data_IF_392562699241
#
_entry.id   IF_392562699241
#
_cell.length_a   1.000
_cell.length_b   1.000
_cell.length_c   1.000
_cell.angle_alpha   90.00
_cell.angle_beta   90.00
_cell.angle_gamma   90.00
#
_symmetry.space_group_name_H-M   'P 1'
#
loop_
_entity.id
_entity.type
_entity.pdbx_description
1 polymer ?
#
# COMPACT_ATOMS: atom_id res chain seq x y z
N UNK A 1 -66.87 43.11 42.65
CA UNK A 1 -66.47 42.54 43.51
C UNK A 1 -66.76 40.94 42.34
N UNK A 2 -65.62 40.40 41.39
CA UNK A 2 -65.72 39.58 40.56
C UNK A 2 -65.31 38.27 40.87
N UNK A 3 -65.72 37.65 41.20
CA UNK A 3 -64.68 35.91 41.46
C UNK A 3 -64.57 35.39 40.13
N UNK A 4 -63.65 35.17 39.50
CA UNK A 4 -63.07 34.59 38.26
C UNK A 4 -62.58 33.01 38.79
N UNK A 5 -63.69 32.31 38.44
CA UNK A 5 -63.79 30.81 37.99
C UNK A 5 -62.72 30.19 37.12
N UNK A 6 -61.73 28.91 38.15
CA UNK A 6 -60.65 28.63 37.37
C UNK A 6 -61.32 27.12 36.33
N UNK A 7 -61.21 26.91 35.09
CA UNK A 7 -61.31 25.88 34.37
C UNK A 7 -60.21 24.83 34.30
N UNK A 8 -60.91 23.44 34.53
CA UNK A 8 -60.20 22.34 34.53
C UNK A 8 -59.64 22.28 32.79
N UNK A 9 -58.37 21.92 32.84
CA UNK A 9 -57.59 21.86 31.56
C UNK A 9 -57.59 20.20 31.47
N UNK A 10 -58.44 19.47 30.34
CA UNK A 10 -58.38 18.42 29.72
C UNK A 10 -57.57 17.79 29.43
N UNK A 11 -56.47 16.90 30.14
CA UNK A 11 -55.72 15.58 29.15
C UNK A 11 -55.97 14.91 28.58
N UNK A 12 -55.42 15.03 27.11
CA UNK A 12 -55.67 14.15 25.70
C UNK A 12 -54.87 13.23 26.28
N UNK A 13 -54.85 11.76 26.61
CA UNK A 13 -53.52 11.09 26.73
C UNK A 13 -53.74 10.26 24.93
N UNK A 14 -52.73 10.86 24.04
CA UNK A 14 -52.91 9.87 22.77
C UNK A 14 -52.14 8.66 23.11
N UNK A 15 -52.54 7.58 22.92
CA UNK A 15 -52.14 6.10 22.87
C UNK A 15 -51.83 5.97 21.28
N UNK A 16 -50.29 6.14 21.30
CA UNK A 16 -49.41 5.83 19.96
C UNK A 16 -49.64 4.33 19.87
N UNK A 17 -50.28 3.61 18.76
CA UNK A 17 -50.29 2.21 18.47
C UNK A 17 -48.89 2.49 17.61
N UNK A 18 -47.98 1.45 18.31
CA UNK A 18 -46.80 1.21 17.68
C UNK A 18 -46.63 0.15 16.65
N UNK A 19 -47.00 0.62 15.02
CA UNK A 19 -46.77 -0.23 14.28
C UNK A 19 -45.76 -1.22 14.04
N UNK A 20 -45.79 -1.94 14.90
CA UNK A 20 -44.18 -2.84 14.05
C UNK A 20 -44.38 -3.38 12.68
N UNK A 21 -43.46 -3.00 11.73
CA UNK A 21 -43.42 -3.47 10.57
C UNK A 21 -42.11 -4.11 10.55
N UNK A 22 -42.21 -5.31 10.35
CA UNK A 22 -41.33 -6.71 10.46
C UNK A 22 -40.54 -6.07 9.09
N UNK A 23 -39.31 -5.85 9.33
CA UNK A 23 -38.43 -5.85 8.31
C UNK A 23 -38.08 -7.46 7.96
N UNK A 24 -38.06 -7.52 6.95
CA UNK A 24 -37.63 -9.22 6.24
C UNK A 24 -35.67 -9.05 6.72
N UNK A 25 -36.00 -9.94 7.68
CA UNK A 25 -33.85 -10.32 7.61
C UNK A 25 -34.04 -10.54 6.32
N UNK A 26 -33.40 -9.97 5.53
CA UNK A 26 -32.66 -10.64 4.50
C UNK A 26 -31.10 -11.45 5.25
N UNK A 27 -30.83 -12.81 4.88
CA UNK A 27 -30.02 -13.84 5.07
C UNK A 27 -28.92 -12.62 4.88
N UNK A 28 -28.25 -12.83 6.28
CA UNK A 28 -26.97 -12.54 5.72
C UNK A 28 -26.13 -13.24 5.23
N UNK A 29 -26.01 -12.86 4.32
CA UNK A 29 -24.51 -13.28 3.81
C UNK A 29 -23.10 -13.64 4.24
N UNK A 30 -22.42 -14.52 4.65
CA UNK A 30 -21.24 -14.23 5.24
C UNK A 30 -20.42 -13.60 5.29
N UNK A 31 -20.38 -12.49 5.70
CA UNK A 31 -19.36 -11.38 5.21
C UNK A 31 -18.15 -11.39 5.97
N UNK A 32 -17.21 -12.24 4.99
CA UNK A 32 -15.92 -12.63 4.75
C UNK A 32 -15.55 -11.25 5.52
N UNK A 33 -15.08 -11.10 6.41
CA UNK A 33 -14.54 -9.76 7.04
C UNK A 33 -13.14 -9.10 6.19
N UNK A 34 -13.15 -8.39 5.34
CA UNK A 34 -12.19 -7.52 4.78
C UNK A 34 -11.52 -7.28 5.87
N UNK A 35 -10.39 -7.13 5.96
CA UNK A 35 -9.26 -6.38 6.98
C UNK A 35 -9.13 -5.39 6.66
N UNK A 36 -9.20 -4.11 7.12
CA UNK A 36 -8.82 -2.64 7.30
C UNK A 36 -8.11 -2.49 6.10
N UNK A 37 -8.48 -1.51 5.30
CA UNK A 37 -7.53 -0.84 4.76
C UNK A 37 -6.63 0.63 5.61
N UNK A 38 -5.64 0.45 5.19
CA UNK A 38 -4.44 1.48 5.96
C UNK A 38 -4.11 2.51 4.91
N UNK A 39 -4.00 4.10 5.20
CA UNK A 39 -3.82 4.54 3.92
C UNK A 39 -3.46 6.57 5.37
N UNK A 40 -2.21 7.07 4.59
CA UNK A 40 -2.39 8.56 5.02
C UNK A 40 -2.70 9.30 4.14
N UNK A 41 -3.24 10.49 5.11
CA UNK A 41 -4.38 11.52 4.42
C UNK A 41 -3.95 12.89 5.07
N UNK A 42 -3.78 13.57 4.19
CA UNK A 42 -3.66 15.39 4.98
C UNK A 42 -4.58 16.18 4.06
N UNK A 43 -4.98 17.29 4.57
CA UNK A 43 -5.27 18.28 4.44
C UNK A 43 -4.96 20.21 4.59
N UNK A 44 -5.16 20.93 4.09
CA UNK A 44 -4.70 22.06 4.71
C UNK A 44 -6.15 22.93 5.11
N UNK A 45 -6.32 23.50 6.27
CA UNK A 45 -7.50 23.77 6.93
C UNK A 45 -6.86 25.47 7.28
N UNK A 46 -7.50 26.08 6.76
CA UNK A 46 -7.02 27.58 7.47
C UNK A 46 -5.41 27.84 7.21
N UNK A 47 -5.16 27.33 6.02
CA UNK A 47 -3.41 27.24 6.40
C UNK A 47 -2.83 26.42 6.92
N UNK A 48 -3.10 25.55 8.08
CA UNK A 48 -2.47 24.78 8.06
C UNK A 48 -2.78 23.13 8.31
N UNK A 49 -1.81 22.47 8.17
CA UNK A 49 -1.82 21.11 7.87
C UNK A 49 -2.18 20.33 9.14
N UNK A 50 -3.60 19.52 8.53
CA UNK A 50 -3.98 18.43 8.95
C UNK A 50 -4.09 17.14 8.68
N UNK A 51 -3.65 16.14 9.36
CA UNK A 51 -3.71 14.66 9.22
C UNK A 51 -3.47 13.61 9.85
N UNK A 52 -2.69 12.36 8.84
CA UNK A 52 -1.97 11.28 9.71
C UNK A 52 -2.83 9.96 8.69
N UNK A 53 -2.16 8.83 9.80
CA UNK A 53 -2.43 7.45 9.44
C UNK A 53 -4.70 7.63 9.59
N UNK A 54 -4.93 6.58 8.52
CA UNK A 54 -6.57 6.42 8.65
C UNK A 54 -6.78 4.66 8.41
N UNK A 55 -7.31 4.42 9.03
CA UNK A 55 -8.01 2.64 8.32
C UNK A 55 -9.61 2.87 8.30
N UNK A 56 -9.66 2.03 7.65
CA UNK A 56 -10.65 2.21 7.07
C UNK A 56 -11.43 0.65 6.69
N UNK A 57 -12.76 0.10 7.42
CA UNK A 57 -13.19 -0.97 8.06
C UNK A 57 -14.46 -0.84 7.72
N UNK A 58 -15.06 -1.48 7.13
CA UNK A 58 -16.61 -1.70 6.52
C UNK A 58 -17.55 -0.18 6.59
N UNK A 59 -16.60 0.28 5.22
CA UNK A 59 -17.10 1.51 5.33
C UNK A 59 -17.24 2.96 6.42
N UNK A 60 -16.28 2.28 7.79
CA UNK A 60 -15.98 3.29 9.15
C UNK A 60 -14.63 3.45 8.90
N UNK A 61 -14.60 4.66 8.60
CA UNK A 61 -13.36 5.49 8.59
C UNK A 61 -12.71 5.53 10.17
N UNK A 62 -11.48 5.70 10.98
CA UNK A 62 -11.34 5.78 11.84
C UNK A 62 -9.61 6.58 11.91
N UNK A 63 -9.26 7.33 12.57
CA UNK A 63 -7.65 8.17 12.21
C UNK A 63 -6.95 7.18 13.59
N UNK A 64 -5.97 7.11 13.27
CA UNK A 64 -4.87 6.29 13.91
C UNK A 64 -3.96 7.27 14.32
N UNK A 65 -3.29 8.07 13.99
CA UNK A 65 -2.46 8.75 14.03
C UNK A 65 -3.00 10.38 13.83
N UNK A 66 -2.34 11.94 14.38
CA UNK A 66 -2.28 13.37 14.05
C UNK A 66 -1.53 13.86 13.47
N UNK A 67 -0.71 13.59 13.20
CA UNK A 67 0.51 14.14 12.18
C UNK A 67 0.69 14.26 11.07
N UNK A 68 0.37 15.19 10.31
CA UNK A 68 0.05 14.98 8.37
C UNK A 68 1.69 14.88 7.94
N UNK A 69 2.84 14.71 8.53
CA UNK A 69 3.92 13.99 7.89
C UNK A 69 4.03 12.36 7.88
N UNK A 70 2.75 12.24 8.77
CA UNK A 70 2.69 10.44 8.67
C UNK A 70 2.42 9.87 7.34
N UNK A 71 3.51 9.26 6.65
CA UNK A 71 3.53 8.26 5.43
C UNK A 71 3.62 6.76 5.70
N UNK A 72 3.24 6.49 4.46
CA UNK A 72 3.72 4.82 4.03
C UNK A 72 3.63 3.93 4.80
N UNK A 73 2.81 3.56 5.80
CA UNK A 73 1.84 2.69 6.17
C UNK A 73 2.25 1.06 5.47
N UNK A 74 2.66 0.07 6.12
CA UNK A 74 2.50 -1.01 6.10
C UNK A 74 2.06 -2.54 7.24
N UNK A 75 1.43 -2.95 7.29
CA UNK A 75 0.49 -3.91 8.11
C UNK A 75 1.97 -5.50 8.72
N UNK A 76 1.83 -5.39 9.52
CA UNK A 76 2.35 -6.59 10.43
C UNK A 76 1.85 -7.89 9.26
N UNK A 77 2.43 -9.17 9.02
CA UNK A 77 1.99 -10.41 8.51
C UNK A 77 0.19 -10.41 9.16
N UNK A 78 0.55 -10.54 10.74
CA UNK A 78 -0.74 -10.64 11.92
C UNK A 78 -1.47 -9.29 11.65
N UNK A 79 -1.52 -8.31 11.28
CA UNK A 79 -2.25 -7.47 11.22
C UNK A 79 -2.36 -6.46 12.33
N UNK A 80 -1.39 -6.64 13.85
CA UNK A 80 -1.16 -6.14 14.61
C UNK A 80 -0.37 -4.80 15.04
N UNK A 81 0.15 -4.48 13.83
CA UNK A 81 1.08 -3.54 14.12
C UNK A 81 1.13 -2.77 12.76
N UNK A 82 1.23 -1.57 12.86
CA UNK A 82 1.67 -1.00 11.49
C UNK A 82 3.12 -0.05 11.66
N UNK A 83 3.71 -0.28 10.64
CA UNK A 83 5.16 0.74 10.57
C UNK A 83 4.81 1.21 9.51
N UNK A 84 5.00 2.87 9.95
CA UNK A 84 4.59 4.03 8.75
C UNK A 84 6.27 4.92 8.91
N UNK A 85 6.09 5.75 8.36
CA UNK A 85 7.53 6.87 8.05
C UNK A 85 6.61 8.06 8.98
N UNK A 86 7.30 9.06 9.40
CA UNK A 86 7.45 10.48 9.87
C UNK A 86 8.51 11.54 10.07
N UNK A 87 8.88 12.38 9.26
CA UNK A 87 9.86 13.19 9.28
C UNK A 87 10.87 12.32 8.89
N UNK A 88 11.37 11.17 8.31
CA UNK A 88 12.54 11.10 7.80
C UNK A 88 12.86 9.64 8.58
N UNK A 89 11.89 9.67 9.48
CA UNK A 89 11.61 8.42 11.05
C UNK A 89 10.78 7.51 10.77
N UNK A 90 10.67 5.96 11.11
CA UNK A 90 9.86 4.50 11.08
C UNK A 90 9.74 4.90 12.63
N UNK A 91 8.33 4.61 12.51
CA UNK A 91 7.67 4.49 13.72
C UNK A 91 6.30 3.25 13.76
N UNK A 92 5.87 2.92 14.48
CA UNK A 92 5.02 1.88 14.74
C UNK A 92 3.71 2.59 15.25
N UNK A 93 2.52 1.78 15.63
CA UNK A 93 1.43 1.98 15.68
C UNK A 93 0.46 0.56 15.82
N UNK A 94 -0.29 0.28 16.59
CA UNK A 94 -1.21 -0.59 16.22
C UNK A 94 -2.47 -0.24 15.80
N UNK A 95 -3.54 -1.22 15.29
CA UNK A 95 -4.48 -0.75 14.29
C UNK A 95 -5.69 0.22 15.03
N UNK A 96 -5.27 -0.38 16.29
CA UNK A 96 -6.12 0.81 17.06
C UNK A 96 -6.25 2.38 17.52
N UNK A 97 -4.91 2.47 16.97
CA UNK A 97 -4.23 4.06 17.04
C UNK A 97 -3.39 3.72 18.26
N UNK A 98 -3.74 3.24 19.41
CA UNK A 98 -2.39 3.21 20.31
C UNK A 98 -1.32 2.51 20.39
N UNK A 99 -0.27 2.89 21.38
CA UNK A 99 1.37 2.58 21.75
C UNK A 99 1.82 2.54 20.47
N UNK A 100 1.84 4.00 19.78
CA UNK A 100 2.84 4.91 19.22
C UNK A 100 4.28 4.57 19.36
N UNK A 101 5.20 3.96 18.79
CA UNK A 101 6.83 3.59 19.17
C UNK A 101 7.44 4.62 17.81
N UNK A 102 8.50 5.60 17.67
CA UNK A 102 9.40 5.51 16.87
C UNK A 102 10.53 4.57 17.25
N UNK A 103 11.10 4.06 16.46
CA UNK A 103 11.97 2.80 16.06
C UNK A 103 13.45 3.70 15.62
N UNK A 104 13.63 4.76 15.09
CA UNK A 104 14.62 5.20 13.92
C UNK A 104 15.05 6.71 14.75
N UNK A 105 16.24 6.99 14.91
CA UNK A 105 16.64 8.35 15.16
C UNK A 105 18.00 8.73 14.33
N UNK A 106 18.18 10.28 14.36
CA UNK A 106 19.06 11.12 13.63
C UNK A 106 18.72 11.98 12.76
N UNK A 107 20.21 12.38 12.17
CA UNK A 107 19.62 13.20 10.83
C UNK A 107 20.11 12.94 9.64
N UNK A 108 18.40 11.73 9.50
CA UNK A 108 18.53 10.80 8.13
C UNK A 108 17.20 10.85 7.59
N UNK A 109 17.29 10.45 6.80
CA UNK A 109 15.53 10.27 6.08
C UNK A 109 15.34 8.70 5.72
N UNK A 110 14.76 8.18 6.03
CA UNK A 110 14.26 6.81 6.39
C UNK A 110 12.68 6.38 5.88
N UNK A 111 12.83 5.71 5.13
CA UNK A 111 11.62 5.78 4.72
C UNK A 111 11.10 4.13 4.09
N UNK A 112 9.60 3.80 3.08
CA UNK A 112 8.74 2.60 3.24
C UNK A 112 9.32 1.12 3.91
N UNK A 113 8.89 1.94 5.13
CA UNK A 113 8.94 0.59 6.05
C UNK A 113 8.44 -0.68 6.07
N UNK A 114 8.35 -2.03 5.73
CA UNK A 114 8.02 -3.08 6.08
C UNK A 114 8.46 -3.95 7.03
N UNK A 115 7.87 -4.35 7.59
CA UNK A 115 7.62 -5.67 9.09
C UNK A 115 8.18 -6.53 8.50
N UNK A 116 9.41 -7.97 9.15
CA UNK A 116 9.11 -9.12 8.52
C UNK A 116 8.18 -9.56 8.89
N UNK A 117 8.15 -11.14 7.89
CA UNK A 117 7.57 -12.16 8.22
C UNK A 117 7.03 -12.61 9.41
N UNK A 118 7.80 -12.69 10.18
CA UNK A 118 8.32 -13.15 11.38
C UNK A 118 7.64 -12.01 12.59
N UNK A 119 7.28 -11.03 12.44
CA UNK A 119 7.29 -9.62 13.46
C UNK A 119 8.28 -9.09 13.97
N UNK A 120 9.87 -9.28 13.89
CA UNK A 120 10.85 -9.46 14.53
C UNK A 120 11.64 -8.08 14.18
N UNK A 121 11.77 -7.52 12.90
CA UNK A 121 12.22 -6.36 12.60
C UNK A 121 11.55 -5.69 11.39
N UNK A 122 11.63 -4.27 11.28
CA UNK A 122 11.49 -3.66 10.18
C UNK A 122 12.81 -3.16 9.25
N UNK A 123 12.68 -3.36 7.74
CA UNK A 123 13.43 -3.31 7.14
C UNK A 123 12.64 -1.95 6.15
N UNK A 124 13.65 -0.77 5.81
CA UNK A 124 13.11 0.48 5.34
C UNK A 124 14.63 1.04 4.53
N UNK A 125 14.22 2.14 3.80
CA UNK A 125 15.24 2.78 2.96
C UNK A 125 15.76 3.28 3.80
N UNK A 126 16.89 3.74 3.92
CA UNK A 126 17.62 4.95 4.60
C UNK A 126 18.75 5.44 3.79
N UNK A 127 18.31 7.40 3.64
CA UNK A 127 19.36 8.21 2.73
C UNK A 127 19.90 9.45 4.05
N UNK A 128 21.27 9.60 3.64
CA UNK A 128 21.92 10.22 4.84
C UNK A 128 21.28 12.09 4.06
N UNK A 129 20.82 11.93 3.27
CA UNK A 129 20.05 13.26 2.65
C UNK A 129 19.38 13.21 1.55
N UNK A 130 19.13 14.15 1.29
CA UNK A 130 18.06 14.27 0.24
C UNK A 130 18.81 14.27 -1.43
N UNK A 131 18.49 13.32 -2.32
CA UNK A 131 19.15 13.14 -3.28
C UNK A 131 20.62 12.60 -3.21
N UNK A 132 20.87 11.83 -1.82
CA UNK A 132 21.78 11.25 -1.62
C UNK A 132 21.21 9.31 -1.53
N UNK A 133 21.99 8.91 -2.28
CA UNK A 133 21.82 7.09 -2.46
C UNK A 133 21.04 6.14 -1.44
N UNK A 134 19.75 5.45 -1.64
CA UNK A 134 19.02 5.03 -0.20
C UNK A 134 20.41 3.55 -0.19
N UNK A 135 20.13 3.22 1.33
CA UNK A 135 20.86 1.87 1.40
C UNK A 135 19.73 1.41 2.04
N UNK A 136 19.04 -0.32 2.06
CA UNK A 136 18.71 -1.11 2.81
C UNK A 136 18.97 -1.18 4.38
N UNK A 137 18.18 -0.96 5.64
CA UNK A 137 18.33 -1.07 6.93
C UNK A 137 17.17 -2.27 7.48
N UNK A 138 17.46 -2.71 8.85
CA UNK A 138 17.10 -2.90 9.81
C UNK A 138 17.39 -2.82 10.86
N UNK A 139 15.99 -2.56 11.39
CA UNK A 139 15.61 -2.06 13.48
C UNK A 139 14.85 -3.42 13.67
N UNK A 140 15.28 -3.55 15.07
CA UNK A 140 14.09 -4.36 15.58
C UNK A 140 13.01 -3.41 16.23
N UNK A 141 11.35 -4.68 15.88
CA UNK A 141 10.27 -4.14 16.54
C UNK A 141 10.58 -3.46 17.39
N UNK A 142 11.15 -3.60 18.15
CA UNK A 142 11.70 -2.94 19.77
C UNK A 142 11.92 -1.93 19.59
N UNK A 143 12.64 -1.43 19.13
CA UNK A 143 13.82 0.05 18.58
C UNK A 143 15.20 -0.82 18.63
N UNK A 144 15.51 0.11 18.83
CA UNK A 144 17.34 -0.05 19.34
C UNK A 144 18.47 0.41 17.64
N UNK A 145 19.36 0.06 17.98
CA UNK A 145 20.21 -0.05 16.29
C UNK A 145 20.02 -0.36 14.99
N UNK A 146 19.85 0.62 14.12
CA UNK A 146 19.71 0.09 13.26
C UNK A 146 21.07 -0.63 12.09
N UNK A 147 20.75 -1.53 11.70
CA UNK A 147 21.84 -2.41 11.22
C UNK A 147 21.41 -1.90 9.35
N UNK A 148 22.69 -1.49 8.83
CA UNK A 148 22.88 -1.47 7.29
C UNK A 148 23.22 -2.75 6.86
N UNK A 149 22.39 -2.97 5.75
CA UNK A 149 21.93 -4.29 4.92
C UNK A 149 23.06 -4.20 3.51
N UNK A 150 23.34 -3.34 3.05
CA UNK A 150 23.44 -2.96 1.58
C UNK A 150 24.85 -1.63 1.84
N UNK A 151 25.34 -1.67 2.34
CA UNK A 151 26.73 -0.26 2.38
C UNK A 151 27.64 -0.40 1.42
N UNK A 152 27.36 1.17 0.84
CA UNK A 152 28.32 1.39 -0.55
C UNK A 152 27.17 2.34 -1.24
N UNK A 153 27.64 2.88 -2.08
CA UNK A 153 27.39 4.59 -2.89
C UNK A 153 26.13 3.88 -4.07
N UNK A 154 26.05 2.79 -4.34
CA UNK A 154 24.51 2.33 -4.64
C UNK A 154 23.28 2.46 -4.36
N UNK A 155 22.51 3.48 -5.10
CA UNK A 155 21.27 2.88 -4.49
C UNK A 155 20.02 2.13 -4.77
N UNK A 156 19.49 1.45 -3.47
CA UNK A 156 19.30 0.25 -3.13
C UNK A 156 17.56 0.70 -2.28
N UNK A 157 16.94 0.12 -3.22
CA UNK A 157 15.55 0.21 -3.25
C UNK A 157 14.18 -0.66 -3.57
N UNK A 158 13.17 -0.27 -2.98
CA UNK A 158 12.05 -0.59 -3.46
C UNK A 158 11.98 -2.52 -2.86
N UNK A 159 12.43 -2.95 -1.35
CA UNK A 159 12.83 -4.41 -1.55
C UNK A 159 11.94 -4.43 -0.82
N UNK A 160 11.86 -5.99 -0.53
CA UNK A 160 10.65 -6.85 -0.25
C UNK A 160 11.00 -8.01 0.73
N UNK A 161 10.43 -8.17 1.54
CA UNK A 161 10.85 -10.02 2.41
C UNK A 161 9.62 -11.00 1.56
N UNK A 162 10.84 -11.97 1.44
CA UNK A 162 10.08 -13.50 0.61
C UNK A 162 9.00 -13.63 2.12
N UNK A 163 8.04 -14.31 1.59
CA UNK A 163 7.10 -15.13 2.01
C UNK A 163 7.97 -15.52 3.52
N UNK A 164 8.39 -16.31 3.27
CA UNK A 164 8.94 -17.14 4.40
C UNK A 164 10.55 -16.14 5.53
N UNK A 165 10.65 -14.79 5.21
CA UNK A 165 11.55 -13.42 5.75
C UNK A 165 12.92 -14.25 5.69
N UNK A 166 13.21 -15.47 4.88
CA UNK A 166 14.71 -16.18 4.33
C UNK A 166 15.67 -14.83 3.54
N UNK A 167 14.93 -14.33 2.86
CA UNK A 167 15.32 -13.28 1.56
C UNK A 167 15.04 -12.10 1.62
N UNK A 168 15.33 -11.19 1.01
CA UNK A 168 14.65 -9.71 0.82
C UNK A 168 14.98 -9.69 -0.79
N UNK A 169 14.15 -9.40 -1.71
CA UNK A 169 14.66 -9.10 -2.96
C UNK A 169 14.03 -7.36 -3.27
N UNK A 170 15.39 -6.47 -3.63
CA UNK A 170 15.34 -5.25 -4.31
C UNK A 170 16.20 -5.28 -5.58
N UNK A 171 15.41 -3.60 -5.66
CA UNK A 171 16.34 -2.77 -7.07
C UNK A 171 17.73 -2.31 -6.28
N UNK A 172 18.51 -2.19 -6.84
CA UNK A 172 19.94 -1.86 -7.08
C UNK A 172 20.49 -1.11 -7.95
N UNK A 173 20.13 0.40 -8.20
CA UNK A 173 20.55 1.31 -9.10
C UNK A 173 22.10 1.41 -9.39
N UNK A 174 22.59 1.10 -10.76
CA UNK A 174 24.16 1.34 -10.60
C UNK A 174 24.37 2.69 -11.38
N UNK A 175 25.26 3.54 -10.45
CA UNK A 175 25.70 4.87 -11.19
C UNK A 175 26.85 4.85 -12.10
N UNK A 176 27.17 5.34 -12.76
CA UNK A 176 28.49 5.89 -13.07
C UNK A 176 28.60 7.36 -13.56
N UNK A 177 30.19 7.64 -13.45
CA UNK A 177 30.32 9.21 -13.67
C UNK A 177 28.79 10.55 -13.36
N UNK A 178 28.48 10.00 -12.24
CA UNK A 178 26.87 10.69 -11.79
C UNK A 178 25.61 10.41 -12.89
N UNK A 179 26.08 9.47 -14.00
CA UNK A 179 24.53 8.87 -14.63
C UNK A 179 23.74 7.59 -13.89
N UNK A 180 22.92 7.33 -14.18
CA UNK A 180 22.39 6.47 -14.14
C UNK A 180 22.24 5.17 -14.92
N UNK A 181 23.32 3.84 -14.62
CA UNK A 181 23.35 3.19 -15.71
C UNK A 181 22.71 2.08 -16.35
N UNK A 182 21.39 1.82 -15.27
CA UNK A 182 20.68 0.83 -15.17
C UNK A 182 20.57 0.25 -13.44
N UNK A 183 18.91 -0.42 -13.47
CA UNK A 183 18.79 -0.86 -12.10
C UNK A 183 18.72 -2.54 -12.94
N UNK A 184 19.38 -2.88 -11.51
CA UNK A 184 18.94 -4.54 -11.52
C UNK A 184 18.55 -5.35 -10.45
N UNK A 185 18.00 -6.08 -10.35
CA UNK A 185 17.63 -7.07 -9.02
C UNK A 185 18.14 -7.77 -8.38
N UNK A 186 18.33 -7.65 -6.74
CA UNK A 186 19.21 -8.41 -6.35
C UNK A 186 18.53 -8.94 -5.20
N UNK A 187 18.99 -10.01 -4.53
CA UNK A 187 18.71 -10.37 -3.66
C UNK A 187 19.76 -10.60 -1.95
N UNK A 188 19.37 -10.40 -1.17
CA UNK A 188 20.31 -10.67 0.31
C UNK A 188 19.34 -10.98 1.50
N UNK A 189 20.60 -11.86 2.45
CA UNK A 189 19.71 -12.59 3.59
C UNK A 189 19.29 -11.17 4.53
N UNK A 190 18.20 -11.00 5.59
CA UNK A 190 17.80 -10.23 6.47
C UNK A 190 19.20 -9.95 7.54
N UNK A 191 20.17 -10.94 7.42
CA UNK A 191 21.34 -10.55 8.15
C UNK A 191 22.38 -9.95 7.57
N UNK A 192 22.45 -9.09 6.16
CA UNK A 192 23.24 -8.57 5.63
C UNK A 192 24.18 -9.33 4.79
N UNK A 193 24.08 -10.58 4.71
CA UNK A 193 24.88 -11.42 4.12
C UNK A 193 24.29 -12.19 2.95
N UNK A 194 25.02 -12.27 1.85
CA UNK A 194 24.69 -13.58 0.49
C UNK A 194 24.03 -12.33 -0.40
N UNK A 195 24.41 -11.46 -0.30
CA UNK A 195 24.40 -10.60 -1.58
C UNK A 195 24.39 -10.82 -3.04
N UNK A 196 23.42 -10.88 -3.64
CA UNK A 196 23.48 -11.99 -4.90
C UNK A 196 22.98 -11.13 -6.36
N UNK A 197 23.71 -10.35 -7.25
CA UNK A 197 22.55 -10.14 -8.46
C UNK A 197 22.25 -11.32 -8.97
N UNK A 198 20.47 -10.61 -9.25
CA UNK A 198 19.73 -12.03 -9.91
C UNK A 198 19.35 -11.53 -11.16
N UNK A 199 19.43 -10.05 -12.16
CA UNK A 199 19.46 -9.66 -13.61
C UNK A 199 20.46 -9.18 -13.80
N UNK A 200 21.02 -9.04 -14.82
CA UNK A 200 21.95 -9.03 -16.00
C UNK A 200 21.78 -8.41 -17.20
N UNK A 201 20.57 -7.64 -17.28
CA UNK A 201 20.18 -6.81 -18.47
C UNK A 201 20.92 -5.50 -18.70
N UNK A 202 21.90 -5.35 -19.62
CA UNK A 202 22.61 -3.74 -19.72
C UNK A 202 22.38 -2.98 -20.13
N UNK A 203 21.36 -2.67 -20.59
CA UNK A 203 20.33 -1.43 -21.06
C UNK A 203 19.05 -1.02 -20.49
N UNK A 204 18.16 -2.39 -20.41
CA UNK A 204 17.06 -1.83 -19.33
C UNK A 204 16.94 -2.10 -17.83
N UNK A 205 15.99 -1.20 -16.95
CA UNK A 205 15.76 -1.18 -15.83
C UNK A 205 14.87 -2.18 -15.79
N UNK A 206 15.24 -3.19 -14.08
CA UNK A 206 14.19 -3.74 -13.40
C UNK A 206 13.69 -3.13 -12.01
N UNK A 207 12.43 -3.14 -12.17
CA UNK A 207 12.03 -2.99 -10.51
C UNK A 207 10.36 -3.20 -10.24
N UNK A 208 9.60 -2.88 -9.48
CA UNK A 208 8.56 -3.62 -8.71
C UNK A 208 8.71 -4.98 -8.40
N UNK A 209 9.76 -5.63 -7.94
CA UNK A 209 9.60 -6.78 -7.67
C UNK A 209 8.40 -7.29 -6.57
N UNK A 210 8.09 -8.35 -6.92
CA UNK A 210 6.96 -9.16 -5.90
C UNK A 210 7.17 -10.45 -5.60
N UNK A 211 7.12 -11.06 -4.88
CA UNK A 211 6.91 -12.59 -4.69
C UNK A 211 5.73 -13.09 -4.82
N UNK A 212 5.71 -14.11 -5.45
CA UNK A 212 4.31 -15.16 -5.96
C UNK A 212 5.11 -16.55 -5.20
N UNK A 213 3.63 -17.41 -5.69
CA UNK A 213 4.28 -19.06 -5.07
C UNK A 213 5.44 -19.42 -5.64
N UNK A 214 5.55 -19.24 -7.28
CA UNK A 214 7.15 -19.70 -7.72
C UNK A 214 8.17 -19.45 -8.21
N UNK A 215 8.28 -17.65 -7.51
CA UNK A 215 9.12 -17.17 -7.80
C UNK A 215 9.30 -15.63 -7.22
N UNK A 216 9.46 -14.56 -8.07
CA UNK A 216 9.64 -13.60 -8.49
C UNK A 216 8.89 -12.72 -9.77
N UNK A 217 7.73 -12.11 -9.78
CA UNK A 217 7.37 -11.43 -10.84
C UNK A 217 7.92 -9.79 -10.54
N UNK A 218 8.32 -9.06 -11.33
CA UNK A 218 9.07 -7.88 -11.57
C UNK A 218 8.48 -7.33 -12.97
N UNK A 219 8.30 -6.00 -12.69
CA UNK A 219 8.33 -4.65 -14.47
C UNK A 219 9.70 -5.17 -15.36
N UNK A 220 9.63 -4.83 -16.29
CA UNK A 220 11.30 -4.90 -17.12
C UNK A 220 11.09 -3.78 -18.01
N UNK A 221 11.67 -2.58 -18.07
CA UNK A 221 11.71 -1.55 -19.24
C UNK A 221 12.67 -0.34 -19.33
N UNK A 222 12.74 0.92 -20.16
CA UNK A 222 13.52 1.60 -20.06
C UNK A 222 13.27 2.76 -19.48
N UNK A 223 12.92 3.30 -18.12
CA UNK A 223 12.72 4.26 -17.37
C UNK A 223 13.00 5.59 -18.11
N UNK A 224 14.43 5.57 -18.97
CA UNK A 224 14.80 6.76 -19.57
C UNK A 224 13.97 7.47 -20.00
N UNK A 225 12.95 6.52 -20.79
CA UNK A 225 12.60 6.93 -22.09
C UNK A 225 11.51 8.11 -21.56
N UNK A 226 10.99 8.48 -20.19
CA UNK A 226 10.07 9.07 -19.61
C UNK A 226 8.63 8.12 -18.98
N UNK A 227 7.39 8.65 -18.61
CA UNK A 227 6.45 7.88 -18.02
C UNK A 227 5.89 6.91 -19.49
N UNK A 228 6.37 6.94 -20.02
CA UNK A 228 5.89 6.12 -21.51
C UNK A 228 7.01 4.73 -21.89
N UNK A 229 7.88 4.90 -20.97
CA UNK A 229 8.68 3.55 -21.21
C UNK A 229 8.02 2.54 -21.26
N UNK A 230 8.04 1.38 -22.18
CA UNK A 230 7.43 0.46 -22.76
C UNK A 230 7.73 -0.40 -21.49
N UNK A 231 7.28 -1.15 -20.28
CA UNK A 231 7.33 -1.56 -19.33
C UNK A 231 6.97 -3.11 -19.60
N UNK A 232 7.40 -4.36 -19.37
CA UNK A 232 6.42 -5.74 -19.82
C UNK A 232 6.97 -6.58 -18.34
N UNK A 233 5.98 -7.47 -18.17
CA UNK A 233 6.15 -7.94 -16.44
C UNK A 233 6.74 -9.30 -16.40
N UNK A 234 7.43 -9.79 -16.28
CA UNK A 234 8.29 -11.04 -15.80
C UNK A 234 7.88 -11.74 -14.86
N UNK A 235 8.36 -12.94 -15.25
CA UNK A 235 8.74 -13.51 -13.62
C UNK A 235 10.02 -14.34 -13.82
N UNK A 236 10.51 -15.13 -12.50
CA UNK A 236 11.82 -16.00 -12.49
C UNK A 236 11.88 -16.53 -11.33
N UNK A 237 12.80 -17.51 -11.33
CA UNK A 237 12.99 -18.25 -9.81
C UNK A 237 13.53 -17.18 -8.87
N UNK A 238 13.27 -17.88 -7.74
CA UNK A 238 13.94 -16.81 -6.41
C UNK A 238 15.87 -16.93 -6.55
N UNK A 239 16.37 -17.74 -7.39
CA UNK A 239 17.44 -17.56 -7.48
C UNK A 239 18.67 -16.84 -8.93
N UNK A 240 16.97 -16.33 -9.38
CA UNK A 240 17.17 -15.36 -11.21
C UNK A 240 17.28 -16.05 -11.91
N UNK A 241 17.07 -17.38 -12.11
CA UNK A 241 16.79 -18.10 -13.03
C UNK A 241 15.93 -18.53 -13.74
N UNK A 242 15.56 -18.87 -15.29
CA UNK A 242 13.99 -19.06 -15.82
C UNK A 242 13.64 -17.48 -15.69
N UNK A 243 14.25 -16.49 -15.92
CA UNK A 243 13.61 -15.53 -16.82
C UNK A 243 12.56 -15.80 -17.47
N UNK A 244 11.04 -15.35 -17.78
CA UNK A 244 9.89 -15.96 -18.65
C UNK A 244 9.07 -14.97 -18.70
N UNK A 245 8.78 -14.06 -19.68
CA UNK A 245 7.61 -13.64 -19.93
C UNK A 245 6.34 -13.93 -19.55
N UNK A 246 5.64 -12.60 -18.62
CA UNK A 246 4.47 -12.84 -18.32
C UNK A 246 3.35 -12.43 -19.22
N UNK A 247 3.75 -10.78 -19.27
CA UNK A 247 3.04 -10.06 -19.76
C UNK A 247 3.61 -8.54 -20.86
N UNK A 248 4.06 -9.42 -22.35
CA UNK A 248 4.73 -8.65 -23.21
C UNK A 248 3.94 -7.67 -24.64
N UNK A 249 4.51 -6.32 -24.96
CA UNK A 249 4.35 -6.26 -26.07
C UNK A 249 2.77 -5.13 -25.88
N UNK A 250 2.11 -5.04 -25.02
CA UNK A 250 0.78 -4.11 -24.78
C UNK A 250 1.35 -2.80 -24.36
N UNK A 251 2.30 -2.02 -24.33
CA UNK A 251 2.56 -1.06 -23.94
C UNK A 251 2.84 -1.03 -22.24
N UNK A 252 3.46 -0.27 -21.63
CA UNK A 252 3.83 -0.08 -20.44
C UNK A 252 3.03 -0.83 -19.02
N UNK A 253 3.14 -1.46 -19.48
CA UNK A 253 2.84 -2.97 -17.78
C UNK A 253 3.77 -2.18 -16.57
N UNK A 254 3.10 -2.40 -15.50
CA UNK A 254 3.96 -2.26 -13.98
C UNK A 254 3.07 -3.39 -13.16
N UNK A 255 4.06 -3.73 -12.52
CA UNK A 255 3.46 -4.90 -11.39
C UNK A 255 2.98 -3.71 -10.09
N UNK A 256 1.78 -4.20 -9.60
CA UNK A 256 1.24 -3.62 -8.87
C UNK A 256 1.51 -4.48 -7.32
N UNK A 257 0.55 -5.59 -7.33
CA UNK A 257 0.50 -6.53 -6.35
C UNK A 257 0.43 -8.20 -6.37
N UNK A 258 1.16 -8.97 -5.68
CA UNK A 258 0.41 -10.25 -5.66
C UNK A 258 -0.38 -11.01 -4.82
N UNK A 259 -1.42 -11.89 -5.36
CA UNK A 259 -2.36 -12.09 -4.46
C UNK A 259 -1.68 -12.54 -3.13
N UNK A 260 -2.11 -12.66 -2.26
CA UNK A 260 -1.89 -13.70 -0.78
C UNK A 260 -1.32 -15.32 -0.77
N UNK A 261 -2.32 -15.99 -1.51
CA UNK A 261 -2.20 -17.10 -2.40
C UNK A 261 -0.99 -16.86 -3.01
N UNK A 262 -0.08 -16.11 -3.65
CA UNK A 262 0.94 -16.09 -4.75
C UNK A 262 0.27 -16.75 -6.09
N UNK A 263 -0.73 -16.14 -6.64
CA UNK A 263 -0.65 -16.99 -7.67
C UNK A 263 -1.94 -16.11 -9.03
N UNK A 264 -2.30 -14.50 -8.42
CA UNK A 264 -2.71 -14.17 -9.15
C UNK A 264 -1.97 -12.24 -8.96
N UNK A 265 -1.94 -11.96 -9.92
CA UNK A 265 -0.95 -9.95 -9.98
C UNK A 265 -2.38 -9.44 -10.41
N UNK A 266 -2.11 -8.27 -9.74
CA UNK A 266 -2.82 -7.11 -10.28
C UNK A 266 -1.79 -6.15 -10.88
N UNK A 267 -1.54 -5.91 -12.13
CA UNK A 267 -0.77 -4.65 -12.55
C UNK A 267 -1.55 -3.53 -13.69
N UNK A 268 -0.81 -2.30 -13.69
CA UNK A 268 -1.28 -1.38 -14.58
C UNK A 268 -0.70 -1.39 -16.03
N UNK A 269 -1.81 -1.37 -16.71
CA UNK A 269 -1.33 -1.12 -18.20
C UNK A 269 -2.17 -0.31 -18.82
N UNK A 270 -1.80 0.56 -19.94
CA UNK A 270 -2.20 1.57 -20.34
C UNK A 270 -3.08 2.44 -19.43
N UNK A 271 -4.74 2.49 -19.59
CA UNK A 271 -5.51 3.49 -19.11
C UNK A 271 -6.06 1.83 -18.55
N UNK A 272 -5.70 0.95 -17.75
CA UNK A 272 -6.10 -0.06 -16.86
C UNK A 272 -5.52 -0.70 -15.98
N UNK A 273 -6.61 -0.81 -14.92
CA UNK A 273 -5.76 -1.87 -13.57
C UNK A 273 -5.97 -3.36 -14.51
N UNK A 274 -5.35 -4.37 -14.22
CA UNK A 274 -5.74 -5.70 -15.29
C UNK A 274 -5.20 -6.55 -14.51
N UNK A 275 -5.93 -7.81 -14.04
CA UNK A 275 -6.10 -8.95 -12.93
C UNK A 275 -5.42 -9.98 -14.04
N UNK A 276 -4.49 -10.78 -13.29
CA UNK A 276 -3.77 -11.85 -14.42
C UNK A 276 -3.31 -13.04 -13.46
N UNK A 277 -3.95 -14.27 -13.71
CA UNK A 277 -3.17 -15.51 -13.14
C UNK A 277 -2.11 -15.43 -13.15
N UNK A 278 -0.72 -15.85 -12.72
CA UNK A 278 0.82 -16.26 -13.10
C UNK A 278 0.69 -17.29 -13.62
N UNK A 279 0.74 -17.64 -14.58
CA UNK A 279 0.89 -18.75 -15.59
C UNK A 279 0.48 -18.33 -16.97
N UNK A 280 -0.27 -19.65 -17.37
CA UNK A 280 -0.56 -19.93 -18.69
C UNK A 280 -2.04 -18.92 -18.78
N UNK A 281 -3.06 -18.04 -19.46
CA UNK A 281 -3.92 -17.26 -19.58
C UNK A 281 -3.90 -15.86 -19.94
N UNK A 282 -5.37 -15.34 -20.28
CA UNK A 282 -5.31 -14.10 -20.40
C UNK A 282 -5.13 -12.78 -19.36
N UNK A 283 -5.08 -12.00 -19.52
CA UNK A 283 -5.24 -11.12 -18.37
C UNK A 283 -6.72 -10.74 -18.73
N UNK A 284 -7.79 -10.07 -17.58
CA UNK A 284 -8.63 -9.58 -17.31
C UNK A 284 -8.23 -7.48 -16.88
N UNK A 285 -9.19 -7.31 -17.92
CA UNK A 285 -9.58 -5.57 -17.29
C UNK A 285 -10.21 -5.49 -16.19
N UNK A 286 -9.85 -5.31 -15.28
CA UNK A 286 -10.67 -4.92 -13.60
C UNK A 286 -10.91 -3.70 -13.49
N UNK A 287 -10.54 -2.68 -13.79
CA UNK A 287 -10.73 -1.36 -13.95
C UNK A 287 -10.43 -0.15 -15.12
N UNK A 288 -11.35 1.13 -15.43
CA UNK A 288 -10.23 1.92 -16.17
C UNK A 288 -10.29 2.58 -15.75
N UNK A 289 -9.09 3.11 -15.84
CA UNK A 289 -8.18 4.53 -15.37
C UNK A 289 -8.05 5.77 -16.01
N UNK A 290 -7.85 7.12 -15.38
CA UNK A 290 -7.97 8.37 -16.02
C UNK A 290 -6.91 8.53 -16.53
N UNK A 291 -6.50 9.38 -17.64
CA UNK A 291 -5.25 10.08 -18.48
C UNK A 291 -4.38 9.97 -17.66
N UNK A 292 -3.55 9.69 -17.17
CA UNK A 292 -2.19 10.44 -16.62
C UNK A 292 -2.35 10.07 -15.29
N UNK A 293 -2.94 8.83 -14.95
CA UNK A 293 -2.51 8.39 -13.25
C UNK A 293 -2.07 7.05 -12.72
N UNK A 294 -1.72 7.84 -11.94
CA UNK A 294 -0.72 6.47 -11.39
C UNK A 294 -1.70 6.00 -10.69
N UNK A 295 -1.11 4.73 -9.84
CA UNK A 295 -1.74 3.82 -9.04
C UNK A 295 -1.07 3.35 -7.92
N UNK A 296 -1.63 2.77 -6.66
CA UNK A 296 -1.22 1.85 -6.09
C UNK A 296 -1.85 1.13 -5.42
N UNK A 297 -1.85 -0.54 -5.58
CA UNK A 297 -3.18 -0.76 -5.70
C UNK A 297 -2.67 -2.49 -4.68
N UNK A 298 -3.42 -3.05 -3.59
CA UNK A 298 -2.99 -3.91 -2.77
C UNK A 298 -3.91 -4.97 -2.95
N UNK A 299 -3.93 -6.00 -2.83
CA UNK A 299 -4.99 -7.57 -2.88
C UNK A 299 -5.40 -7.34 -1.38
N UNK A 300 -7.05 -7.64 -0.76
CA UNK A 300 -7.41 -8.21 -0.01
C UNK A 300 -6.63 -9.31 0.69
N UNK A 301 -6.73 -9.92 2.07
CA UNK A 301 -6.18 -10.84 2.87
C UNK A 301 -6.41 -11.75 1.79
N UNK A 302 -7.84 -12.48 1.57
CA UNK A 302 -8.32 -13.42 0.94
C UNK A 302 -8.47 -13.20 -0.48
N UNK A 303 -7.95 -12.14 -1.20
CA UNK A 303 -7.24 -12.36 -2.58
C UNK A 303 -8.34 -11.92 -3.63
N UNK A 304 -10.18 -11.77 -2.97
CA UNK A 304 -10.54 -11.30 -3.47
C UNK A 304 -11.53 -10.04 -3.97
N UNK A 305 -10.96 -9.44 -3.69
CA UNK A 305 -10.86 -7.50 -3.58
C UNK A 305 -9.58 -7.24 -4.02
N UNK A 306 -9.55 -5.68 -3.98
CA UNK A 306 -7.91 -4.95 -4.60
C UNK A 306 -8.65 -3.63 -3.98
N UNK A 307 -7.95 -2.70 -3.03
CA UNK A 307 -7.78 -1.28 -2.27
C UNK A 307 -7.20 -0.80 -3.61
N UNK A 308 -7.02 0.28 -4.01
CA UNK A 308 -6.38 0.64 -4.90
C UNK A 308 -6.79 2.37 -5.15
N UNK A 309 -5.55 2.68 -4.76
CA UNK A 309 -5.81 4.43 -4.75
C UNK A 309 -5.05 5.39 -6.46
N UNK A 310 -5.92 6.28 -6.77
CA UNK A 310 -5.73 6.80 -8.25
C UNK A 310 -5.49 7.66 -8.27
N UNK A 311 -4.26 8.22 -8.51
CA UNK A 311 -3.84 9.62 -8.39
C UNK A 311 -4.07 10.26 -9.86
N UNK A 312 -5.18 11.06 -9.72
CA UNK A 312 -5.45 11.93 -11.36
C UNK A 312 -4.80 13.31 -10.92
N UNK A 313 -4.65 14.11 -11.70
CA UNK A 313 -3.76 15.43 -11.92
C UNK A 313 -4.67 16.64 -10.73
N UNK A 314 -6.16 16.52 -10.78
CA UNK A 314 -6.79 16.86 -9.75
C UNK A 314 -6.85 16.07 -8.86
N UNK A 315 -7.28 14.70 -9.09
CA UNK A 315 -8.08 14.30 -7.91
C UNK A 315 -7.35 13.32 -7.73
N UNK A 316 -7.54 12.54 -6.03
CA UNK A 316 -7.27 11.24 -5.94
C UNK A 316 -8.53 10.69 -5.30
N UNK A 317 -8.38 9.00 -5.96
CA UNK A 317 -9.33 8.44 -5.13
C UNK A 317 -9.28 6.88 -4.38
N UNK A 318 -9.45 6.84 -3.25
CA UNK A 318 -9.14 5.74 -2.59
C UNK A 318 -10.15 4.34 -2.61
N UNK A 319 -10.36 3.28 -3.32
CA UNK A 319 -11.49 2.63 -3.84
C UNK A 319 -11.38 0.93 -3.78
N UNK A 320 -11.98 -0.04 -2.94
CA UNK A 320 -12.38 -1.22 -3.05
C UNK A 320 -13.03 -1.38 -4.31
N UNK A 321 -12.19 -2.14 -4.52
CA UNK A 321 -12.76 -3.47 -6.37
C UNK A 321 -13.04 -4.89 -5.91
N UNK A 322 -14.14 -5.90 -6.00
CA UNK A 322 -14.31 -6.79 -6.20
C UNK A 322 -14.13 -7.05 -7.29
N UNK A 323 -13.08 -8.17 -7.73
CA UNK A 323 -12.48 -8.84 -8.50
C UNK A 323 -13.24 -10.19 -9.41
N UNK A 324 -14.66 -10.33 -8.43
CA UNK A 324 -15.23 -11.37 -9.41
C UNK A 324 -16.43 -10.91 -10.28
N UNK A 325 -17.31 -9.61 -9.59
CA UNK A 325 -17.76 -9.04 -9.86
C UNK A 325 -18.12 -7.77 -10.44
N UNK A 326 -16.77 -6.90 -10.22
CA UNK A 326 -16.18 -5.96 -11.04
C UNK A 326 -17.00 -4.89 -9.67
N UNK A 327 -17.54 -4.70 -8.95
CA UNK A 327 -18.25 -3.77 -8.14
C UNK A 327 -17.06 -2.88 -7.16
N UNK A 328 -17.23 -1.49 -7.93
CA UNK A 328 -16.45 -0.48 -6.85
C UNK A 328 -16.80 0.00 -5.51
N UNK A 329 -16.44 0.40 -4.67
CA UNK A 329 -17.04 0.93 -2.89
C UNK A 329 -15.99 1.72 -2.82
N UNK A 330 -16.08 3.46 -2.89
CA UNK A 330 -15.40 4.14 -2.39
C UNK A 330 -14.70 3.59 -0.77
N UNK A 331 -13.74 3.81 -0.58
CA UNK A 331 -13.32 3.91 0.63
C UNK A 331 -13.20 5.16 1.44
N UNK A 332 -12.95 6.13 1.12
CA UNK A 332 -12.60 7.28 1.53
C UNK A 332 -13.07 8.24 0.58
N UNK A 333 -13.35 9.73 1.10
CA UNK A 333 -14.20 10.66 0.32
C UNK A 333 -12.91 11.39 -0.64
N UNK A 334 -12.84 11.29 -1.94
CA UNK A 334 -12.12 12.30 -2.36
C UNK A 334 -12.45 13.79 -1.87
N UNK A 335 -11.25 14.57 -1.43
CA UNK A 335 -12.05 16.12 -1.29
C UNK A 335 -11.84 16.66 -2.37
N UNK A 336 -13.20 17.39 -2.58
CA UNK A 336 -13.43 18.18 -3.80
C UNK A 336 -13.80 19.53 -3.09
N UNK A 337 -12.00 20.47 -2.89
CA UNK A 337 -12.43 21.54 -2.60
C UNK A 337 -11.27 22.59 -2.78
N UNK A 338 -11.17 23.58 -2.74
CA UNK A 338 -10.27 24.22 -2.90
C UNK A 338 -8.58 24.09 -2.10
N UNK A 339 -9.38 23.45 -0.73
CA UNK A 339 -8.50 23.05 0.03
C UNK A 339 -7.42 22.13 -0.40
N UNK A 340 -6.33 21.63 -0.39
CA UNK A 340 -5.23 20.72 -0.77
C UNK A 340 -5.22 19.31 0.09
N UNK A 341 -6.43 18.77 -0.23
CA UNK A 341 -5.86 17.47 0.57
C UNK A 341 -5.45 16.58 -0.51
N UNK A 342 -4.68 15.34 0.01
CA UNK A 342 -3.75 14.42 -0.42
C UNK A 342 -4.11 13.18 0.24
N UNK A 343 -4.05 11.85 -0.20
CA UNK A 343 -3.80 10.79 -0.01
C UNK A 343 -2.07 10.48 -0.52
N UNK A 344 -1.86 10.06 1.57
CA UNK A 344 0.29 9.53 0.93
C UNK A 344 0.46 8.39 -0.30
N UNK A 345 1.54 7.80 -0.93
CA UNK A 345 1.25 7.33 -2.19
C UNK A 345 1.39 5.74 -1.86
N UNK A 346 0.86 5.68 -0.62
CA UNK A 346 1.06 3.83 -0.01
C UNK A 346 0.06 3.70 0.44
N UNK A 347 -0.57 2.64 0.44
CA UNK A 347 -1.99 1.64 1.21
C UNK A 347 -1.30 0.47 1.04
N UNK A 348 -1.88 -0.34 2.45
CA UNK A 348 -1.40 -1.51 2.64
C UNK A 348 -3.05 -1.83 3.58
N UNK A 349 -3.64 -3.29 3.08
CA UNK A 349 -4.42 -4.11 3.63
C UNK A 349 -3.87 -5.32 4.38
N UNK A 350 -4.62 -4.98 5.59
CA UNK A 350 -4.95 -5.30 6.92
C UNK A 350 -5.22 -7.03 6.59
N UNK A 351 -3.75 -7.84 7.12
CA UNK A 351 -4.11 -9.01 7.08
C UNK A 351 -5.21 -9.74 7.76
N UNK A 352 -6.22 -10.70 7.66
CA UNK A 352 -6.89 -11.46 8.35
C UNK A 352 -6.54 -12.85 8.18
N UNK A 353 -7.01 -13.10 9.79
CA UNK A 353 -6.42 -14.81 10.12
C UNK A 353 -7.41 -15.70 9.87
#
# INVERSE_FOLDING_TARGET
>A
MSLRTLSPRTIFLSVLALLALAVPTSATAATHRAGAVVFSQTRTVEGVAEGGLFAVRDGQQNQLTENPADSEPSFSVDGRTIAFAREGHIYTVRPDGSGERRLTNGQVLDSRPQISPNGRVVLFERRSAAGEPANLYTVAIGGGAAKDLTPGPEDATEARFAPDGKTITFVRTTMANGSRLNADLYSIRPSGSGLARLTTTGRVDEFDPRYFAGGIVFSRGNQSEGPAGYGDIYTMKRNGTKVEPLVEGVGSAYVEDVSPQGHTLIFRRDRGLWEKKIGPGRAKKVAELPDGTETNSVFSSDGSSVATLIEGRKSQELMAINLATGRKTDLAEAYEGEEEAAFGPVIDWQPTR
#
